data_IF_349702802947
#
_entry.id   IF_349702802947
#
_cell.length_a   1.000
_cell.length_b   1.000
_cell.length_c   1.000
_cell.angle_alpha   90.00
_cell.angle_beta   90.00
_cell.angle_gamma   90.00
#
_symmetry.space_group_name_H-M   'P 1'
#
loop_
_entity.id
_entity.type
_entity.pdbx_description
1 polymer ?
#
# COMPACT_ATOMS: atom_id res chain seq x y z
N UNK A 1 -2.77 -3.11 -11.17
CA UNK A 1 -4.04 -2.35 -9.95
C UNK A 1 -4.45 -3.70 -9.74
N UNK A 2 -5.37 -4.66 -10.10
CA UNK A 2 -6.18 -6.06 -8.98
C UNK A 2 -5.25 -6.87 -8.19
N UNK A 3 -3.89 -7.42 -9.00
CA UNK A 3 -3.09 -8.23 -8.35
C UNK A 3 -2.58 -7.69 -7.39
N UNK A 4 -2.41 -6.52 -7.32
CA UNK A 4 -1.47 -5.32 -6.65
C UNK A 4 -2.96 -5.30 -5.34
N UNK A 5 -4.20 -6.01 -5.23
CA UNK A 5 -5.08 -5.64 -4.54
C UNK A 5 -4.88 -7.05 -3.85
N UNK A 6 -5.13 -7.71 -4.67
CA UNK A 6 -4.94 -9.16 -4.48
C UNK A 6 -4.00 -9.10 -3.35
N UNK A 7 -2.82 -9.15 -3.61
CA UNK A 7 -1.72 -8.91 -3.00
C UNK A 7 -1.71 -8.69 -1.22
N UNK A 8 -2.34 -7.33 -1.62
CA UNK A 8 -2.82 -6.54 -0.17
C UNK A 8 -3.86 -7.11 0.89
N UNK A 9 -4.75 -7.17 0.21
CA UNK A 9 -5.42 -8.24 0.91
C UNK A 9 -5.14 -9.55 1.48
N UNK A 10 -4.41 -10.59 0.88
CA UNK A 10 -3.81 -11.42 1.29
C UNK A 10 -2.69 -11.40 2.38
N UNK A 11 -2.12 -10.52 2.09
CA UNK A 11 -0.70 -9.69 3.46
C UNK A 11 -1.76 -8.92 4.28
N UNK A 12 -3.03 -9.03 4.80
CA UNK A 12 -3.68 -8.18 5.51
C UNK A 12 -3.78 -9.58 6.33
N UNK A 13 -4.51 -10.95 5.16
CA UNK A 13 -5.25 -12.01 6.06
C UNK A 13 -4.04 -13.13 6.36
N UNK A 14 -2.52 -12.98 6.58
CA UNK A 14 -1.24 -13.45 6.79
C UNK A 14 -1.23 -14.85 5.69
N UNK A 15 -1.98 -14.65 4.89
CA UNK A 15 -1.65 -15.34 3.71
C UNK A 15 -0.50 -15.19 3.47
N UNK A 16 1.10 -15.07 3.89
CA UNK A 16 1.80 -15.02 3.13
C UNK A 16 2.36 -15.50 2.06
N UNK A 17 2.19 -16.83 2.23
CA UNK A 17 2.49 -17.94 0.79
C UNK A 17 2.09 -17.76 -0.46
N UNK A 18 0.86 -17.21 -0.26
CA UNK A 18 -0.02 -17.31 -1.46
C UNK A 18 -0.01 -15.92 -1.81
N UNK A 19 0.03 -14.75 -1.29
CA UNK A 19 0.40 -13.44 -1.41
C UNK A 19 1.83 -13.40 -2.36
N UNK A 20 3.00 -13.90 -2.10
CA UNK A 20 3.92 -14.20 -2.73
C UNK A 20 3.72 -14.84 -3.97
N UNK A 21 3.02 -15.83 -4.48
CA UNK A 21 2.44 -16.32 -5.67
C UNK A 21 2.23 -15.21 -6.43
N UNK A 22 0.94 -14.06 -6.33
CA UNK A 22 0.79 -13.22 -6.46
C UNK A 22 1.41 -12.10 -6.84
N UNK A 23 1.93 -12.04 -5.97
CA UNK A 23 3.05 -10.79 -5.87
C UNK A 23 4.13 -10.95 -7.30
N UNK A 24 4.74 -12.02 -7.29
CA UNK A 24 5.17 -12.67 -8.46
C UNK A 24 4.22 -12.38 -9.79
N UNK A 25 3.00 -12.62 -9.63
CA UNK A 25 2.27 -12.76 -10.92
C UNK A 25 1.56 -11.14 -11.30
N UNK A 26 2.11 -10.31 -10.08
CA UNK A 26 1.82 -9.03 -10.00
C UNK A 26 2.93 -8.61 -11.11
N UNK A 27 4.23 -8.98 -10.68
CA UNK A 27 5.29 -8.39 -11.49
C UNK A 27 5.50 -9.24 -13.21
N UNK A 28 5.37 -10.48 -13.08
CA UNK A 28 5.64 -11.05 -14.34
C UNK A 28 5.29 -10.79 -15.64
N UNK A 29 3.34 -11.48 -14.91
CA UNK A 29 2.42 -11.72 -15.88
C UNK A 29 1.88 -10.54 -16.62
N UNK A 30 1.80 -9.11 -16.26
CA UNK A 30 2.03 -7.82 -17.29
C UNK A 30 3.56 -7.05 -18.25
N UNK A 31 4.12 -8.31 -17.71
CA UNK A 31 5.39 -7.80 -18.26
C UNK A 31 6.19 -6.34 -18.07
N UNK A 32 5.43 -6.10 -16.27
CA UNK A 32 5.92 -4.58 -15.75
C UNK A 32 6.81 -5.03 -14.48
N UNK A 33 8.15 -5.01 -14.74
CA UNK A 33 8.74 -5.70 -13.78
C UNK A 33 8.84 -4.26 -12.86
N UNK A 34 9.48 -3.27 -13.21
CA UNK A 34 9.25 -2.04 -11.67
C UNK A 34 7.97 -2.10 -10.59
N UNK A 35 7.15 -2.87 -10.98
CA UNK A 35 5.99 -2.67 -9.89
C UNK A 35 6.79 -3.70 -8.92
N UNK A 36 8.09 -4.54 -9.06
CA UNK A 36 8.49 -4.76 -8.38
C UNK A 36 8.71 -4.33 -6.70
N UNK A 37 9.29 -2.65 -7.09
CA UNK A 37 8.98 -1.97 -5.81
C UNK A 37 8.41 -1.91 -4.96
N UNK A 38 6.95 -2.20 -4.84
CA UNK A 38 5.94 -1.78 -3.90
C UNK A 38 5.86 -3.12 -2.93
N UNK A 39 6.61 -4.45 -3.51
CA UNK A 39 6.53 -5.53 -2.87
C UNK A 39 8.04 -6.06 -2.19
N UNK A 40 8.73 -4.69 -2.10
CA UNK A 40 9.91 -5.02 -0.95
C UNK A 40 9.50 -4.82 0.06
N UNK A 41 8.92 -3.95 0.83
CA UNK A 41 8.36 -4.20 2.22
C UNK A 41 7.47 -5.07 2.82
N UNK A 42 6.82 -5.70 1.62
CA UNK A 42 6.15 -6.82 1.58
C UNK A 42 7.21 -8.08 2.05
N UNK A 43 7.87 -8.09 0.85
CA UNK A 43 8.83 -8.88 0.94
C UNK A 43 10.11 -8.73 2.64
N UNK A 44 10.10 -7.89 2.95
CA UNK A 44 10.75 -7.75 4.21
C UNK A 44 9.84 -8.36 5.63
N UNK A 45 8.29 -8.02 5.69
CA UNK A 45 7.35 -7.88 6.45
C UNK A 45 7.30 -9.96 6.52
N UNK A 46 7.18 -10.34 5.66
CA UNK A 46 6.99 -11.88 5.36
C UNK A 46 7.91 -12.59 5.73
N UNK A 47 9.21 -11.96 5.10
CA UNK A 47 10.14 -12.89 5.87
C UNK A 47 10.68 -12.76 7.48
N UNK A 48 10.08 -11.09 8.00
CA UNK A 48 10.62 -11.37 9.29
C UNK A 48 9.06 -12.16 10.29
N UNK A 49 8.03 -12.18 9.83
CA UNK A 49 7.42 -13.00 10.65
C UNK A 49 7.39 -14.45 10.12
N UNK A 50 7.97 -14.61 9.16
CA UNK A 50 8.21 -16.26 8.59
C UNK A 50 9.17 -16.80 9.66
N UNK A 51 10.65 -15.88 9.79
CA UNK A 51 11.64 -16.31 10.76
C UNK A 51 11.37 -15.84 12.68
N UNK A 52 9.72 -15.30 12.92
CA UNK A 52 9.45 -15.26 14.30
C UNK A 52 8.99 -16.19 14.76
N UNK A 53 7.78 -17.25 13.53
CA UNK A 53 6.94 -17.96 14.14
C UNK A 53 7.70 -19.23 13.61
N UNK A 54 8.60 -20.08 12.91
CA UNK A 54 9.33 -20.99 12.46
C UNK A 54 11.03 -21.22 12.06
N UNK A 55 11.31 -19.85 12.50
CA UNK A 55 12.82 -19.43 12.41
C UNK A 55 13.30 -19.60 10.70
N UNK A 56 14.35 -20.61 10.94
CA UNK A 56 15.22 -20.87 9.84
C UNK A 56 14.05 -21.86 8.29
N UNK A 57 13.50 -22.40 8.64
CA UNK A 57 12.55 -23.13 7.74
C UNK A 57 10.90 -22.56 7.49
N UNK A 58 10.62 -21.66 8.03
CA UNK A 58 9.83 -20.38 7.36
C UNK A 58 10.53 -19.59 6.69
N UNK A 59 11.40 -18.65 6.54
CA UNK A 59 11.95 -17.92 5.60
C UNK A 59 12.54 -18.54 4.44
N UNK A 60 13.22 -19.85 4.60
CA UNK A 60 13.43 -20.93 3.45
C UNK A 60 12.13 -21.48 2.68
N UNK A 61 10.99 -21.88 3.49
CA UNK A 61 9.98 -21.92 2.68
C UNK A 61 9.30 -20.92 1.82
N UNK A 62 8.86 -19.31 2.29
CA UNK A 62 8.88 -18.01 1.69
C UNK A 62 10.21 -18.08 0.20
N UNK A 63 11.03 -18.28 0.77
CA UNK A 63 11.70 -17.97 -0.68
C UNK A 63 11.59 -19.24 -1.62
N UNK A 64 11.89 -20.05 -1.24
CA UNK A 64 11.34 -21.19 -2.15
C UNK A 64 9.96 -21.38 -2.94
N UNK A 65 9.09 -21.25 -2.31
CA UNK A 65 7.41 -19.99 -3.14
C UNK A 65 7.98 -19.13 -4.03
N UNK A 66 9.00 -18.27 -3.79
CA UNK A 66 8.92 -16.91 -4.04
C UNK A 66 9.48 -17.69 -5.62
N UNK A 67 10.94 -18.46 -5.16
CA UNK A 67 11.82 -18.82 -6.60
C UNK A 67 10.86 -19.85 -7.58
N UNK A 68 10.00 -21.06 -7.07
CA UNK A 68 9.59 -21.61 -7.63
C UNK A 68 8.29 -20.99 -8.58
N UNK A 69 7.55 -20.08 -7.77
CA UNK A 69 6.60 -19.36 -8.63
C UNK A 69 7.06 -18.62 -9.26
N UNK A 70 7.76 -18.09 -9.51
CA UNK A 70 9.38 -17.04 -10.46
C UNK A 70 9.22 -17.95 -11.82
N UNK A 71 9.75 -19.22 -11.34
CA UNK A 71 10.42 -19.66 -12.40
C UNK A 71 8.75 -20.70 -13.56
N UNK A 72 8.02 -20.86 -12.82
CA UNK A 72 7.08 -21.39 -13.15
C UNK A 72 6.49 -20.28 -13.90
N UNK A 73 5.69 -19.44 -14.00
CA UNK A 73 5.37 -17.92 -13.56
C UNK A 73 6.01 -17.70 -15.56
N UNK A 74 7.00 -17.17 -15.03
CA UNK A 74 8.01 -17.00 -16.21
C UNK A 74 7.80 -17.80 -17.14
N UNK A 75 8.20 -18.87 -16.68
CA UNK A 75 8.35 -20.29 -17.68
C UNK A 75 6.71 -20.23 -19.03
N UNK A 76 5.86 -20.08 -17.92
CA UNK A 76 4.73 -19.97 -18.80
C UNK A 76 4.64 -18.49 -19.59
N UNK A 77 5.02 -17.64 -19.13
CA UNK A 77 4.63 -16.07 -20.03
C UNK A 77 5.96 -16.82 -21.20
N UNK A 78 7.00 -17.02 -21.17
CA UNK A 78 7.95 -17.24 -21.93
C UNK A 78 7.88 -18.37 -22.82
N UNK A 79 6.60 -18.99 -22.91
CA UNK A 79 6.30 -20.40 -23.57
C UNK A 79 5.46 -19.84 -24.26
N UNK A 80 4.11 -19.09 -23.74
CA UNK A 80 3.34 -18.34 -24.20
C UNK A 80 3.76 -17.25 -25.62
N UNK A 81 4.57 -16.36 -25.20
CA UNK A 81 5.42 -15.36 -25.66
C UNK A 81 6.17 -15.99 -26.66
N UNK A 82 6.80 -17.51 -27.20
CA UNK A 82 7.39 -18.33 -28.01
C UNK A 82 6.19 -18.45 -28.87
N UNK A 83 4.86 -19.18 -28.45
CA UNK A 83 3.83 -19.52 -29.58
C UNK A 83 3.61 -18.61 -30.41
N UNK A 84 3.66 -17.29 -29.68
CA UNK A 84 2.88 -15.36 -30.41
C UNK A 84 3.77 -15.67 -31.00
N UNK A 85 4.92 -15.30 -30.95
CA UNK A 85 5.83 -14.71 -31.98
C UNK A 85 7.23 -15.75 -32.29
N UNK A 86 6.93 -16.54 -32.38
CA UNK A 86 8.31 -17.76 -33.06
C UNK A 86 9.58 -17.46 -32.38
N UNK A 87 9.60 -16.78 -31.63
CA UNK A 87 10.77 -16.04 -31.02
C UNK A 87 11.21 -16.80 -29.09
N UNK A 88 12.31 -17.19 -28.85
CA UNK A 88 12.65 -16.63 -27.52
C UNK A 88 12.68 -15.57 -26.96
N UNK A 89 11.80 -15.00 -26.49
CA UNK A 89 12.04 -13.91 -25.86
C UNK A 89 11.80 -13.67 -24.19
N UNK A 90 12.43 -12.94 -23.46
CA UNK A 90 12.09 -12.69 -22.15
C UNK A 90 11.57 -10.81 -22.66
N UNK A 91 10.23 -10.21 -22.34
CA UNK A 91 9.83 -9.37 -22.72
C UNK A 91 9.97 -8.68 -21.52
N UNK A 92 9.99 -8.65 -19.95
CA UNK A 92 9.94 -8.10 -19.04
C UNK A 92 11.70 -7.97 -19.05
N UNK A 93 12.57 -8.28 -19.26
CA UNK A 93 14.42 -8.11 -19.43
C UNK A 93 14.47 -7.00 -20.14
N UNK A 94 13.94 -7.36 -21.48
CA UNK A 94 14.00 -6.47 -22.61
C UNK A 94 13.53 -5.31 -22.29
N UNK A 95 12.68 -4.98 -21.62
CA UNK A 95 11.70 -3.42 -20.99
C UNK A 95 13.44 -2.73 -20.14
N UNK A 96 13.31 -3.73 -19.15
CA UNK A 96 14.38 -3.21 -18.29
C UNK A 96 15.67 -2.67 -18.73
N UNK A 97 16.18 -3.77 -19.81
CA UNK A 97 17.66 -2.95 -21.01
C UNK A 97 17.47 -2.14 -21.62
N UNK A 98 15.88 -1.46 -21.77
CA UNK A 98 15.56 -0.40 -22.65
C UNK A 98 15.09 0.88 -21.63
N UNK A 99 14.77 0.64 -21.09
CA UNK A 99 14.24 1.70 -20.08
C UNK A 99 15.28 2.13 -18.62
N UNK A 100 15.99 0.83 -18.36
CA UNK A 100 16.84 1.45 -17.09
C UNK A 100 18.12 1.14 -17.14
N UNK A 101 18.71 0.56 -18.32
CA UNK A 101 19.94 0.51 -18.71
C UNK A 101 20.42 1.26 -19.70
N UNK A 102 19.43 1.54 -20.90
CA UNK A 102 19.96 2.20 -22.06
C UNK A 102 19.89 4.06 -21.51
N UNK A 103 21.04 3.97 -23.20
CA UNK A 103 21.97 5.34 -23.51
C UNK A 103 21.09 6.24 -23.46
N UNK A 104 19.93 6.16 -23.99
CA UNK A 104 18.82 7.29 -24.64
C UNK A 104 17.24 7.51 -23.76
N UNK A 105 17.09 8.33 -24.27
CA UNK A 105 16.15 8.98 -23.76
C UNK A 105 14.39 8.08 -23.59
N UNK A 106 14.54 7.00 -23.22
CA UNK A 106 13.74 6.15 -23.50
C UNK A 106 12.31 6.07 -22.44
N UNK A 107 12.83 6.91 -21.41
CA UNK A 107 11.79 7.37 -20.29
C UNK A 107 11.03 8.37 -20.76
N UNK A 108 11.78 9.60 -21.55
CA UNK A 108 11.34 10.84 -21.62
C UNK A 108 10.20 10.69 -23.26
N UNK A 109 9.88 9.51 -24.35
CA UNK A 109 9.43 9.33 -25.08
C UNK A 109 8.31 10.25 -25.68
N UNK A 110 7.20 10.12 -24.39
CA UNK A 110 6.34 11.13 -24.19
C UNK A 110 6.03 12.56 -23.62
N UNK A 111 7.45 12.92 -23.67
CA UNK A 111 7.48 14.38 -22.78
C UNK A 111 7.65 14.05 -21.07
N UNK A 112 7.80 15.76 -20.88
CA UNK A 112 7.83 15.74 -19.09
C UNK A 112 6.64 16.26 -18.74
N UNK A 113 6.37 16.14 -17.48
CA UNK A 113 5.17 16.96 -16.44
C UNK A 113 5.62 17.22 -15.66
N UNK A 114 5.02 18.58 -15.22
CA UNK A 114 5.27 18.63 -13.27
C UNK A 114 4.52 17.70 -12.23
N UNK A 115 5.10 17.70 -10.75
CA UNK A 115 4.81 17.15 -9.78
C UNK A 115 2.71 17.75 -9.74
N UNK A 116 2.28 18.38 -10.54
CA UNK A 116 1.10 18.91 -10.59
C UNK A 116 0.23 17.75 -11.15
N UNK A 117 0.84 16.78 -12.57
CA UNK A 117 -0.20 16.46 -13.17
C UNK A 117 -0.35 15.16 -12.08
N UNK A 118 0.01 14.50 -11.08
CA UNK A 118 0.14 13.86 -10.49
C UNK A 118 -1.30 13.97 -9.26
N UNK A 119 -0.92 15.30 -8.94
CA UNK A 119 -2.09 15.86 -8.02
C UNK A 119 -3.48 15.75 -8.85
N UNK A 120 -3.77 16.49 -9.86
CA UNK A 120 -4.53 16.88 -10.83
C UNK A 120 -5.20 15.54 -11.32
N UNK A 121 -4.42 14.30 -11.44
CA UNK A 121 -5.09 13.15 -12.04
C UNK A 121 -5.38 12.56 -10.66
N UNK A 122 -4.96 12.50 -9.24
CA UNK A 122 -5.87 11.96 -8.04
C UNK A 122 -6.85 12.49 -7.94
N UNK A 123 -7.14 13.83 -8.18
CA UNK A 123 -8.16 14.72 -7.74
C UNK A 123 -9.37 14.04 -8.75
N UNK A 124 -8.96 13.70 -10.38
CA UNK A 124 -9.47 13.48 -11.44
C UNK A 124 -10.56 12.32 -11.70
N UNK A 125 -9.43 11.11 -10.89
CA UNK A 125 -9.67 9.89 -11.16
C UNK A 125 -10.67 9.46 -8.91
N UNK A 126 -10.14 10.33 -8.39
CA UNK A 126 -10.45 10.22 -7.10
C UNK A 126 -11.94 10.82 -6.22
N UNK A 127 -11.83 11.98 -7.18
CA UNK A 127 -12.95 12.77 -6.58
C UNK A 127 -13.18 13.50 -5.31
N UNK A 128 -14.06 13.45 -4.34
CA UNK A 128 -13.94 13.86 -2.86
C UNK A 128 -13.53 12.58 -2.23
N UNK A 129 -12.68 11.37 -2.36
CA UNK A 129 -11.54 10.46 -2.14
C UNK A 129 -10.34 11.39 -2.29
N UNK A 130 -10.29 12.00 -3.37
CA UNK A 130 -8.30 12.53 -3.15
C UNK A 130 -8.71 13.09 -2.09
N UNK A 131 -9.47 14.47 -1.52
CA UNK A 131 -9.21 14.97 -0.37
C UNK A 131 -8.65 14.06 0.96
N UNK A 132 -9.43 12.78 0.98
CA UNK A 132 -8.46 12.05 1.52
C UNK A 132 -6.91 11.00 1.69
N UNK A 133 -7.34 11.09 0.31
CA UNK A 133 -5.64 10.72 -0.34
C UNK A 133 -4.41 11.27 -0.38
N UNK A 134 -5.12 12.97 -0.87
CA UNK A 134 -3.41 13.32 -1.14
C UNK A 134 -2.89 13.83 0.45
N UNK A 135 -3.70 14.20 1.26
CA UNK A 135 -3.42 14.28 2.65
C UNK A 135 -3.25 12.97 3.26
N UNK A 136 -2.97 11.78 2.71
CA UNK A 136 -2.95 10.49 2.97
C UNK A 136 -1.66 10.31 4.06
N UNK A 137 0.17 10.33 3.52
CA UNK A 137 1.00 10.57 4.10
C UNK A 137 0.58 11.86 5.26
N UNK A 138 0.42 12.59 5.62
CA UNK A 138 0.46 13.77 6.50
C UNK A 138 -1.10 12.68 8.15
N UNK A 139 -1.67 12.93 6.99
CA UNK A 139 -2.97 11.73 7.92
C UNK A 139 -2.61 10.68 8.14
N UNK A 140 -2.11 10.04 7.81
CA UNK A 140 -1.29 8.53 8.52
C UNK A 140 -0.50 8.97 9.43
N UNK A 141 0.94 10.22 9.49
CA UNK A 141 1.53 9.95 10.52
C UNK A 141 0.92 10.91 11.73
N UNK A 142 -0.65 11.84 11.69
CA UNK A 142 -1.41 12.34 12.03
C UNK A 142 -2.17 11.19 13.05
N UNK A 143 -2.82 9.71 12.30
CA UNK A 143 -3.13 9.04 13.05
C UNK A 143 -2.13 8.54 14.48
N UNK A 144 -0.81 8.33 14.00
CA UNK A 144 -0.03 7.82 14.90
C UNK A 144 0.84 8.17 15.64
N UNK A 145 0.58 9.66 15.56
CA UNK A 145 1.53 10.97 16.37
C UNK A 145 0.94 11.51 17.12
N UNK A 146 -0.18 12.53 16.46
CA UNK A 146 -0.89 13.29 16.49
C UNK A 146 -2.09 13.33 17.91
N UNK A 147 -2.90 12.06 17.20
CA UNK A 147 -4.50 11.75 17.63
C UNK A 147 -4.34 11.02 19.31
N UNK A 148 -2.79 10.52 19.79
CA UNK A 148 -2.90 10.35 21.01
C UNK A 148 -2.30 11.14 21.61
N UNK A 149 -1.64 12.73 21.43
CA UNK A 149 -1.30 13.90 21.99
C UNK A 149 -2.75 14.80 22.18
N UNK A 150 -3.66 15.16 20.65
CA UNK A 150 -4.76 15.58 20.95
C UNK A 150 -5.73 14.81 22.13
N UNK A 151 -5.74 13.33 21.87
CA UNK A 151 -6.72 13.00 22.97
C UNK A 151 -6.15 13.03 24.17
N UNK A 152 -5.04 13.34 24.31
CA UNK A 152 -4.33 13.37 25.98
C UNK A 152 -4.61 15.02 26.85
N UNK A 153 -4.81 15.87 25.11
CA UNK A 153 -5.04 17.25 25.59
C UNK A 153 -6.58 17.55 25.97
N UNK A 154 -7.26 16.78 25.41
CA UNK A 154 -9.05 16.96 25.14
C UNK A 154 -9.23 15.97 26.48
N UNK A 155 -8.24 15.37 27.34
CA UNK A 155 -8.96 14.57 28.33
C UNK A 155 -9.74 13.32 27.88
N UNK A 156 -9.46 12.80 26.85
CA UNK A 156 -9.87 11.51 25.91
C UNK A 156 -9.48 10.71 26.80
N UNK A 157 -10.38 9.25 26.61
CA UNK A 157 -9.79 7.97 27.28
C UNK A 157 -8.45 7.60 26.69
N UNK A 158 -7.09 7.03 26.36
CA UNK A 158 -6.00 6.54 26.31
C UNK A 158 -6.30 5.47 25.55
N UNK A 159 -7.60 4.83 25.15
CA UNK A 159 -8.20 3.98 24.06
C UNK A 159 -8.27 4.29 22.64
N UNK A 160 -7.81 5.60 22.53
CA UNK A 160 -7.61 6.37 20.96
C UNK A 160 -7.08 5.88 19.94
N UNK A 161 -5.98 4.62 20.35
CA UNK A 161 -5.83 4.06 19.17
C UNK A 161 -6.84 2.90 18.25
N UNK A 162 -7.38 3.13 17.43
CA UNK A 162 -7.71 2.27 16.27
C UNK A 162 -6.69 0.88 16.30
N UNK A 163 -7.71 -0.18 16.30
CA UNK A 163 -7.49 -1.27 16.13
C UNK A 163 -6.12 -1.46 14.58
N UNK A 164 -6.84 -0.63 14.16
CA UNK A 164 -6.34 -0.16 12.72
C UNK A 164 -4.85 0.73 12.63
N UNK A 165 -4.42 1.16 13.95
CA UNK A 165 -3.34 2.36 13.78
C UNK A 165 -2.00 1.32 14.07
N UNK A 166 -2.10 0.47 13.63
CA UNK A 166 -0.70 -0.90 14.00
C UNK A 166 0.51 -0.70 13.04
N UNK A 167 2.02 -1.03 13.17
CA UNK A 167 2.34 -1.50 12.75
C UNK A 167 2.58 -1.91 11.45
N UNK A 168 1.58 -2.75 11.40
CA UNK A 168 1.11 -3.83 10.06
C UNK A 168 0.54 -2.49 9.75
N UNK A 169 -0.57 -1.53 9.60
CA UNK A 169 -0.68 -0.73 8.28
C UNK A 169 0.48 -0.08 7.91
N UNK A 170 1.60 0.96 9.03
CA UNK A 170 2.74 0.97 8.17
C UNK A 170 3.35 0.53 6.55
N UNK A 171 3.71 -1.17 7.65
CA UNK A 171 3.96 -2.13 6.45
C UNK A 171 3.49 -2.09 5.23
N UNK A 172 1.99 -2.05 5.43
CA UNK A 172 0.67 -2.36 3.96
C UNK A 172 1.02 -1.10 2.61
N UNK A 173 0.89 -0.12 3.93
CA UNK A 173 0.94 1.38 2.69
C UNK A 173 2.46 1.38 2.33
N UNK A 174 3.40 1.26 2.87
CA UNK A 174 4.93 1.63 2.63
C UNK A 174 5.08 1.46 0.89
N UNK A 175 4.57 0.32 0.39
CA UNK A 175 4.76 -0.26 -0.99
C UNK A 175 4.23 1.23 -2.08
N UNK A 176 3.22 2.04 -1.33
CA UNK A 176 2.27 2.97 -2.31
C UNK A 176 3.51 4.01 -1.71
N UNK A 177 3.57 4.25 -0.73
CA UNK A 177 5.23 5.63 -0.68
C UNK A 177 6.16 5.37 -1.68
N UNK A 178 6.68 3.91 -1.29
CA UNK A 178 7.80 3.64 -1.83
C UNK A 178 7.96 3.78 -3.78
N UNK A 179 6.60 3.72 -3.81
CA UNK A 179 6.14 3.73 -5.53
C UNK A 179 6.45 5.15 -6.08
N UNK A 180 5.49 6.28 -5.00
CA UNK A 180 5.32 7.34 -5.23
C UNK A 180 6.37 8.26 -5.14
N UNK A 181 7.33 7.82 -4.35
CA UNK A 181 8.70 8.50 -4.32
C UNK A 181 9.75 8.46 -5.79
N UNK A 182 9.51 6.78 -6.27
CA UNK A 182 10.21 6.50 -7.31
C UNK A 182 9.26 7.65 -8.37
N UNK A 183 7.68 7.30 -8.54
CA UNK A 183 7.70 8.34 -9.87
C UNK A 183 7.35 9.54 -9.81
N UNK A 184 7.43 10.14 -8.25
CA UNK A 184 7.31 11.82 -7.99
C UNK A 184 9.07 12.28 -8.29
N UNK A 185 10.17 11.19 -8.21
CA UNK A 185 11.44 11.66 -8.75
C UNK A 185 11.74 11.46 -10.42
N UNK A 186 10.67 11.08 -11.25
CA UNK A 186 10.89 10.86 -12.75
C UNK A 186 9.98 11.91 -13.04
N UNK A 187 11.17 12.49 -14.37
CA UNK A 187 10.67 13.88 -14.84
C UNK A 187 9.45 13.57 -15.72
N UNK A 188 9.39 12.65 -16.80
CA UNK A 188 8.30 11.86 -17.10
C UNK A 188 7.04 11.23 -16.07
N UNK A 189 5.95 11.51 -16.72
CA UNK A 189 4.89 11.36 -15.58
C UNK A 189 3.59 10.63 -16.56
N UNK A 190 3.29 9.58 -16.39
CA UNK A 190 1.44 8.78 -16.62
C UNK A 190 0.82 8.74 -16.23
N UNK A 191 -0.50 8.78 -16.07
CA UNK A 191 -1.91 8.49 -14.81
C UNK A 191 -1.98 6.89 -14.97
N UNK A 192 -1.21 6.06 -15.87
CA UNK A 192 -1.10 4.50 -15.49
C UNK A 192 -0.13 4.32 -14.42
N UNK A 193 0.60 4.81 -14.12
CA UNK A 193 1.70 4.96 -13.04
C UNK A 193 0.58 4.66 -11.76
N UNK A 194 -0.01 5.45 -11.85
CA UNK A 194 -0.53 5.81 -10.21
C UNK A 194 -1.65 4.49 -9.79
N UNK A 195 -2.30 3.95 -11.46
CA UNK A 195 -2.62 2.47 -10.91
C UNK A 195 -2.25 1.62 -10.04
N UNK A 196 -0.86 1.86 -9.71
CA UNK A 196 0.05 0.65 -8.95
C UNK A 196 -0.50 1.10 -7.78
N UNK A 197 -0.31 2.60 -7.14
CA UNK A 197 -0.35 3.20 -5.99
C UNK A 197 -1.75 3.41 -5.43
N UNK A 198 -2.88 3.26 -6.02
CA UNK A 198 -4.36 3.37 -5.96
C UNK A 198 -4.83 2.32 -4.78
N UNK A 199 -4.59 1.15 -4.85
CA UNK A 199 -4.70 0.12 -3.93
C UNK A 199 -4.01 0.36 -2.51
N UNK A 200 -3.01 1.21 -2.39
CA UNK A 200 -2.32 1.65 -1.26
C UNK A 200 -3.16 3.21 -0.41
N UNK A 201 -3.24 3.82 -1.30
CA UNK A 201 -3.82 5.30 -1.04
C UNK A 201 -5.20 5.23 -0.42
N UNK A 202 -5.84 4.31 -1.01
CA UNK A 202 -7.40 4.12 -0.54
C UNK A 202 -7.60 3.12 0.50
N UNK A 203 -6.46 1.93 0.69
CA UNK A 203 -6.55 1.60 2.07
C UNK A 203 -5.74 2.74 3.23
N UNK A 204 -5.39 3.57 2.69
CA UNK A 204 -4.90 4.93 3.59
C UNK A 204 -5.88 5.53 4.05
N UNK A 205 -6.27 6.46 3.39
CA UNK A 205 -7.93 6.88 2.94
C UNK A 205 -8.72 6.27 4.07
N UNK A 206 -9.14 4.92 4.01
CA UNK A 206 -10.00 4.29 5.04
C UNK A 206 -9.74 3.94 6.66
N UNK A 207 -8.27 4.07 6.61
CA UNK A 207 -7.50 3.66 8.00
C UNK A 207 -7.80 5.56 8.38
N UNK A 208 -7.72 6.73 7.29
CA UNK A 208 -7.35 8.20 8.03
C UNK A 208 -9.15 8.30 8.35
N UNK A 209 -9.91 7.87 7.40
CA UNK A 209 -11.85 7.89 7.85
C UNK A 209 -11.93 7.15 9.20
N UNK A 210 -11.25 6.07 9.05
CA UNK A 210 -11.80 5.35 11.00
C UNK A 210 -11.23 5.88 11.92
N UNK A 211 -10.11 6.54 12.10
CA UNK A 211 -9.96 6.94 12.62
C UNK A 211 -10.44 8.70 12.81
N UNK A 212 -10.72 9.35 12.04
CA UNK A 212 -11.55 10.56 12.32
C UNK A 212 -12.98 10.53 12.84
N UNK A 213 -13.36 8.77 12.70
CA UNK A 213 -14.85 8.74 12.99
C UNK A 213 -14.61 8.61 14.69
N UNK A 214 -13.48 7.64 15.03
CA UNK A 214 -13.44 7.46 16.40
C UNK A 214 -13.23 9.00 17.10
N UNK A 215 -12.52 10.12 16.68
CA UNK A 215 -12.19 10.77 17.28
C UNK A 215 -13.24 12.00 17.55
N UNK A 216 -14.60 12.23 16.37
CA UNK A 216 -15.33 12.60 16.15
C UNK A 216 -16.38 11.93 17.32
N UNK A 217 -16.60 10.90 17.04
CA UNK A 217 -17.47 9.87 18.14
C UNK A 217 -16.73 10.23 19.59
N UNK A 218 -16.00 9.98 20.12
CA UNK A 218 -15.24 10.95 21.15
C UNK A 218 -15.48 12.27 21.91
N UNK A 219 -14.97 13.40 20.57
CA UNK A 219 -16.06 14.56 21.24
C UNK A 219 -17.35 14.93 21.25
N UNK A 220 -18.24 13.80 20.54
CA UNK A 220 -19.41 14.38 20.62
C UNK A 220 -20.19 13.77 22.04
N UNK A 221 -19.50 12.57 22.41
CA UNK A 221 -19.78 11.64 23.34
C UNK A 221 -19.63 11.97 24.93
N UNK A 222 -18.35 12.94 25.03
CA UNK A 222 -17.63 13.51 25.96
C UNK A 222 -18.86 15.53 26.09
N UNK A 223 -19.52 15.84 24.89
CA UNK A 223 -20.19 16.64 25.08
C UNK A 223 -21.49 16.24 25.74
N UNK A 224 -21.94 15.45 25.40
CA UNK A 224 -23.39 14.65 25.44
C UNK A 224 -23.42 13.91 27.38
N UNK A 225 -21.88 13.70 27.79
CA UNK A 225 -22.03 13.01 28.70
C UNK A 225 -21.81 14.36 29.87
N UNK A 226 -21.11 15.36 29.40
CA UNK A 226 -21.07 16.69 30.39
C UNK A 226 -22.56 17.38 30.70
N UNK A 227 -23.87 17.43 29.74
CA UNK A 227 -24.38 17.54 30.02
C UNK A 227 -25.85 17.13 29.80
N UNK A 228 -25.49 15.62 30.66
CA UNK A 228 -26.32 14.64 31.86
C UNK A 228 -25.88 15.55 32.75
N UNK A 229 -27.28 15.86 33.50
CA UNK A 229 -27.34 16.03 34.85
C UNK A 229 -26.88 15.16 35.58
N UNK A 230 -26.33 15.31 36.84
CA UNK A 230 -25.76 14.27 37.45
C UNK A 230 -27.16 13.68 38.32
N UNK A 231 -27.48 12.63 38.23
CA UNK A 231 -28.02 12.02 38.83
C UNK A 231 -28.15 12.07 40.14
N UNK A 232 -29.09 13.31 41.03
CA UNK A 232 -29.23 13.27 41.74
C UNK A 232 -29.73 11.99 42.42
N UNK A 233 -28.83 11.78 43.83
CA UNK A 233 -29.15 10.42 44.48
C UNK A 233 -30.80 10.89 44.82
N UNK A 234 -31.73 10.08 43.94
CA UNK A 234 -33.17 10.13 45.05
C UNK A 234 -32.81 8.51 45.61
N UNK A 235 -33.30 9.01 46.87
CA UNK A 235 -33.60 8.42 47.75
C UNK A 235 -32.97 7.04 48.58
N UNK A 236 -32.18 7.41 49.41
CA UNK A 236 -32.14 6.66 51.14
C UNK A 236 -32.44 7.49 52.40
N UNK A 237 -34.07 7.43 51.99
CA UNK A 237 -34.56 8.11 53.58
C UNK A 237 -34.34 6.75 54.49
#
# INVERSE_FOLDING_TARGET
MLLVMIVLGLWIEERLGLAVVFSVAAVIVPCWPFVAVVFVPFAAHAIYHAGRKQSFSGVARILAIGAVSGVVILGCVIAVDFLMYQKLVVAAWNIVKYNALGESTGDNLYGVEPMSFYLKNLVLNLNVGAALCVPFLPLFLWSFHVLPLVGLRLGLPPKLKPDVASADLIAYCSGGFLWLAVMLSRPHKEERFLYVAYPFLLLGAAAAMACLRVLIWNIVDKHLSTKRLPRQGFLSS
#
